data_IF_849317029314
#
_entry.id   IF_849317029314
#
_cell.length_a   1.000
_cell.length_b   1.000
_cell.length_c   1.000
_cell.angle_alpha   90.00
_cell.angle_beta   90.00
_cell.angle_gamma   90.00
#
_symmetry.space_group_name_H-M   'P 1'
#
loop_
_entity.id
_entity.type
_entity.pdbx_description
1 polymer ?
#
# COMPACT_ATOMS: atom_id res chain seq x y z
N UNK A 1 -32.58 4.86 4.84
CA UNK A 1 -31.99 4.50 3.71
C UNK A 1 -29.90 4.48 3.49
N UNK A 2 -29.90 3.11 3.51
CA UNK A 2 -28.60 2.43 3.70
C UNK A 2 -27.66 3.54 2.46
N UNK A 3 -26.74 4.63 3.37
CA UNK A 3 -25.59 4.83 2.85
C UNK A 3 -24.67 4.28 2.01
N UNK A 4 -24.69 4.72 0.72
CA UNK A 4 -24.41 4.29 0.03
C UNK A 4 -22.60 3.30 0.31
N UNK A 5 -22.14 2.19 -0.17
CA UNK A 5 -20.85 2.54 0.24
C UNK A 5 -19.85 2.86 -1.10
N UNK A 6 -18.71 3.49 -0.87
CA UNK A 6 -17.76 4.15 -1.33
C UNK A 6 -16.33 3.62 -1.26
N UNK A 7 -15.49 3.32 -2.19
CA UNK A 7 -14.48 2.79 -2.46
C UNK A 7 -13.64 3.78 -3.15
N UNK A 8 -12.66 4.13 -3.10
CA UNK A 8 -11.54 5.13 -3.65
C UNK A 8 -10.25 4.23 -3.46
N UNK A 9 -9.90 4.10 -4.54
CA UNK A 9 -8.68 3.75 -4.71
C UNK A 9 -7.80 4.43 -5.73
N UNK A 10 -6.50 4.65 -4.89
CA UNK A 10 -5.56 5.66 -5.18
C UNK A 10 -4.53 5.29 -5.34
N UNK A 11 -3.57 5.31 -6.08
CA UNK A 11 -1.70 5.26 -6.68
C UNK A 11 -1.04 5.99 -5.97
N UNK A 12 -0.34 5.81 -5.28
CA UNK A 12 1.04 6.25 -4.42
C UNK A 12 0.93 7.54 -5.13
N UNK A 13 1.81 8.88 -4.75
CA UNK A 13 2.28 9.69 -5.28
C UNK A 13 3.67 9.16 -5.62
N UNK A 14 4.33 10.81 -6.84
CA UNK A 14 5.31 10.39 -7.34
C UNK A 14 6.88 9.71 -6.57
N UNK A 15 7.51 8.80 -7.09
CA UNK A 15 8.01 8.19 -6.23
C UNK A 15 9.62 8.50 -6.76
N UNK A 16 10.76 8.18 -5.11
CA UNK A 16 11.63 9.02 -5.17
C UNK A 16 12.77 8.52 -6.69
N UNK A 17 12.72 7.60 -7.37
CA UNK A 17 13.43 6.93 -8.01
C UNK A 17 12.68 7.30 -9.37
N UNK A 18 11.77 7.84 -9.78
CA UNK A 18 11.13 8.52 -11.11
C UNK A 18 12.28 9.53 -11.32
N UNK A 19 13.09 10.62 -10.13
CA UNK A 19 13.26 11.50 -10.01
C UNK A 19 14.93 12.06 -9.93
N UNK A 20 15.70 10.53 -9.17
CA UNK A 20 16.06 11.07 -8.46
C UNK A 20 16.90 9.14 -9.13
N UNK A 21 18.22 9.17 -9.91
CA UNK A 21 18.45 7.43 -10.27
C UNK A 21 19.47 6.97 -9.53
N UNK A 22 19.90 7.44 -8.41
CA UNK A 22 20.92 7.04 -7.50
C UNK A 22 20.66 7.20 -6.12
N UNK A 23 19.28 7.02 -5.87
CA UNK A 23 18.33 7.70 -4.65
C UNK A 23 18.77 6.13 -3.76
N UNK A 24 19.14 5.37 -4.12
CA UNK A 24 19.25 4.04 -3.17
C UNK A 24 20.41 3.99 -2.84
N UNK A 25 21.94 4.73 -2.50
CA UNK A 25 23.23 4.90 -2.51
C UNK A 25 22.90 4.81 -0.96
N UNK A 26 22.40 6.07 -0.38
CA UNK A 26 22.21 6.88 0.33
C UNK A 26 20.53 6.43 1.49
N UNK A 27 20.14 5.18 0.93
CA UNK A 27 18.55 4.72 1.59
C UNK A 27 19.08 3.56 2.19
N UNK A 28 18.00 3.51 3.47
CA UNK A 28 17.83 2.20 3.60
C UNK A 28 16.67 0.85 3.20
N UNK A 29 15.94 1.44 2.37
CA UNK A 29 15.42 0.92 1.54
C UNK A 29 15.81 0.30 0.61
N UNK A 30 15.37 -1.23 -0.16
CA UNK A 30 15.49 -1.55 -0.96
C UNK A 30 15.08 -1.06 -2.55
N UNK A 31 15.42 -1.42 -3.67
CA UNK A 31 15.29 -0.91 -4.89
C UNK A 31 13.69 -0.68 -5.25
N UNK A 32 13.21 -1.79 -4.86
CA UNK A 32 11.96 -2.14 -5.50
C UNK A 32 10.78 -1.16 -4.32
N UNK A 33 11.29 -0.66 -3.26
CA UNK A 33 10.44 -0.04 -2.22
C UNK A 33 11.13 1.73 -1.58
N UNK A 34 11.11 2.42 -3.56
CA UNK A 34 11.15 3.81 -2.96
C UNK A 34 10.82 4.43 -2.01
N UNK A 35 10.79 5.33 -1.54
CA UNK A 35 9.99 6.30 -0.90
C UNK A 35 9.53 7.51 -1.95
N UNK A 36 8.54 8.32 -1.77
CA UNK A 36 7.72 9.31 -2.52
C UNK A 36 8.70 10.48 -2.13
N UNK A 37 8.98 11.49 -3.44
CA UNK A 37 9.47 12.25 -3.97
C UNK A 37 9.14 13.33 -3.19
N UNK A 38 10.21 15.19 -3.27
CA UNK A 38 9.95 15.74 -2.17
C UNK A 38 8.68 16.30 -3.34
N UNK A 39 8.55 16.34 -4.73
CA UNK A 39 7.19 16.87 -4.74
C UNK A 39 5.85 15.44 -4.93
N UNK A 40 6.41 14.14 -4.71
CA UNK A 40 5.47 13.44 -4.06
C UNK A 40 4.68 13.27 -2.72
N UNK A 41 5.85 14.28 -2.00
CA UNK A 41 5.02 14.86 -0.71
C UNK A 41 4.58 15.59 -0.60
N UNK A 42 4.26 16.78 -1.96
CA UNK A 42 3.33 17.92 -2.08
C UNK A 42 2.12 17.47 -2.30
N UNK A 43 2.08 16.30 -3.31
CA UNK A 43 0.81 15.57 -3.95
C UNK A 43 0.09 14.94 -2.83
N UNK A 44 0.83 14.14 -1.71
CA UNK A 44 0.46 13.75 -0.76
C UNK A 44 -0.47 14.68 -0.06
N UNK A 45 -0.21 16.10 0.35
CA UNK A 45 -0.81 16.98 1.14
C UNK A 45 -1.90 17.53 0.45
N UNK A 46 -2.14 17.50 -1.13
CA UNK A 46 -3.35 17.69 -1.63
C UNK A 46 -4.01 16.89 -1.65
N UNK A 47 -4.16 15.59 -1.46
CA UNK A 47 -4.78 14.46 -1.24
C UNK A 47 -5.55 14.37 0.21
N UNK A 48 -4.48 14.81 1.13
CA UNK A 48 -5.17 14.68 2.78
C UNK A 48 -5.89 16.21 2.82
N UNK A 49 -5.86 17.63 1.92
CA UNK A 49 -6.83 18.61 1.93
C UNK A 49 -8.36 18.21 1.15
N UNK A 50 -8.18 17.08 -0.31
CA UNK A 50 -8.99 16.58 -0.29
C UNK A 50 -9.74 15.39 0.07
N UNK A 51 -9.46 14.78 0.89
CA UNK A 51 -10.30 13.94 1.71
C UNK A 51 -10.47 14.06 3.24
N UNK A 52 -9.79 15.01 3.29
CA UNK A 52 -10.30 15.64 4.61
C UNK A 52 -11.65 15.96 5.30
N UNK A 53 -12.70 15.88 4.89
CA UNK A 53 -13.97 16.00 5.05
C UNK A 53 -14.55 15.02 4.23
N UNK A 54 -14.16 13.90 3.92
CA UNK A 54 -14.33 12.53 3.83
C UNK A 54 -13.95 11.06 4.52
N UNK A 55 -15.25 10.82 5.44
CA UNK A 55 -15.64 10.38 6.24
C UNK A 55 -14.62 8.84 5.64
N UNK A 56 -13.61 8.15 6.08
CA UNK A 56 -13.31 6.79 6.29
C UNK A 56 -13.01 5.63 7.37
N UNK A 57 -14.09 4.58 6.95
CA UNK A 57 -14.22 3.79 7.92
C UNK A 57 -13.27 3.10 8.32
N UNK A 58 -12.15 2.50 6.41
CA UNK A 58 -11.51 1.55 6.74
C UNK A 58 -10.38 2.09 5.44
N UNK A 59 -8.99 1.77 6.05
CA UNK A 59 -7.73 1.84 5.25
C UNK A 59 -6.91 0.75 4.90
N UNK A 60 -6.77 0.57 3.63
CA UNK A 60 -5.72 -0.82 3.47
C UNK A 60 -4.73 -0.24 2.63
N UNK A 61 -3.79 -0.38 3.01
CA UNK A 61 -2.68 -0.02 2.07
C UNK A 61 -1.61 -1.28 1.53
N UNK A 62 -1.29 -0.93 0.26
CA UNK A 62 0.39 -1.84 -0.07
C UNK A 62 1.76 -1.34 1.01
N UNK A 63 2.01 -2.94 1.67
CA UNK A 63 3.46 -2.47 2.22
C UNK A 63 4.25 -1.62 2.15
N UNK A 64 4.34 -1.11 0.52
CA UNK A 64 5.60 -0.68 -0.31
C UNK A 64 5.61 1.29 1.15
N UNK A 65 6.77 1.70 1.31
CA UNK A 65 7.15 2.88 1.51
C UNK A 65 6.43 4.01 1.11
N UNK A 66 6.42 4.05 -0.32
CA UNK A 66 5.37 5.01 -1.06
C UNK A 66 4.07 5.33 -0.91
N UNK A 67 3.37 4.03 -0.59
CA UNK A 67 2.18 3.67 -0.68
C UNK A 67 1.58 3.64 1.37
N UNK A 68 2.39 3.59 2.20
CA UNK A 68 2.38 3.68 3.35
C UNK A 68 2.72 5.22 3.65
N UNK A 69 3.30 5.97 3.05
CA UNK A 69 3.67 7.53 3.04
C UNK A 69 1.93 8.57 2.34
N UNK A 70 1.53 7.91 1.28
CA UNK A 70 0.65 8.25 0.71
C UNK A 70 -0.74 8.07 1.66
N UNK A 71 -1.49 7.26 2.19
CA UNK A 71 -2.03 6.49 2.96
C UNK A 71 -1.64 7.09 4.41
N UNK A 72 -0.65 7.30 5.10
CA UNK A 72 -0.86 8.23 6.02
C UNK A 72 -0.88 9.74 6.00
N UNK A 73 -0.38 10.44 5.33
CA UNK A 73 -0.57 11.98 4.72
C UNK A 73 -2.32 11.83 4.39
N UNK A 74 -3.43 10.81 3.93
CA UNK A 74 -4.81 10.53 3.34
C UNK A 74 -5.32 11.02 4.55
N UNK A 75 -4.50 10.03 6.00
CA UNK A 75 -5.06 9.43 7.42
C UNK A 75 -4.40 10.87 8.56
N UNK A 76 -3.51 11.68 7.89
CA UNK A 76 -3.14 12.98 8.59
C UNK A 76 -4.12 13.35 9.59
N UNK A 77 -4.25 13.63 10.93
CA UNK A 77 -5.39 14.45 12.07
C UNK A 77 -6.35 13.57 12.18
N UNK A 78 -6.47 12.64 11.30
CA UNK A 78 -7.89 11.21 11.72
C UNK A 78 -7.27 10.34 13.27
N UNK A 79 -8.03 10.30 14.09
CA UNK A 79 -7.83 8.97 14.72
C UNK A 79 -8.78 7.96 14.72
N UNK A 80 -9.93 8.02 13.63
CA UNK A 80 -10.98 7.27 13.85
C UNK A 80 -10.82 5.99 12.69
N UNK A 81 -9.68 5.86 12.11
CA UNK A 81 -9.45 5.36 11.22
C UNK A 81 -7.39 4.54 11.17
N UNK A 82 -7.54 3.49 11.36
CA UNK A 82 -6.15 2.78 10.83
C UNK A 82 -5.82 2.31 9.76
N UNK A 83 -4.73 2.59 9.39
CA UNK A 83 -3.81 1.63 8.13
C UNK A 83 -3.76 0.38 8.37
N UNK A 84 -4.35 -0.29 7.70
CA UNK A 84 -4.14 -1.99 7.78
C UNK A 84 -3.43 -2.65 6.50
N UNK A 85 -2.35 -2.63 6.78
CA UNK A 85 -1.19 -3.11 5.71
C UNK A 85 -1.37 -4.70 5.43
N UNK A 86 -1.36 -4.32 3.99
CA UNK A 86 -2.44 -5.85 3.02
C UNK A 86 -1.10 -5.57 1.99
N UNK A 87 -0.26 -6.80 2.14
CA UNK A 87 0.42 -7.30 0.62
C UNK A 87 -0.40 -8.06 -0.09
N UNK A 88 -1.39 -8.33 -0.21
CA UNK A 88 -2.52 -8.39 -1.13
C UNK A 88 -2.46 -7.42 -2.32
N UNK A 89 -2.24 -6.07 -2.18
CA UNK A 89 -1.74 -4.96 -2.84
C UNK A 89 -0.66 -4.82 -3.27
N UNK A 90 0.35 -5.59 -3.10
CA UNK A 90 1.57 -5.28 -3.65
C UNK A 90 1.63 -5.65 -4.90
N UNK A 91 2.30 -4.48 -5.62
CA UNK A 91 2.68 -4.77 -7.45
C UNK A 91 2.80 -6.28 -8.11
N UNK A 92 2.80 -6.08 -9.61
CA UNK A 92 2.92 -7.31 -10.16
C UNK A 92 4.72 -7.85 -9.73
N UNK A 93 4.58 -9.08 -9.40
CA UNK A 93 5.58 -9.55 -9.49
C UNK A 93 7.08 -9.53 -10.49
N UNK A 94 6.89 -9.48 -11.71
CA UNK A 94 7.21 -8.87 -12.67
C UNK A 94 8.18 -8.17 -12.44
N UNK A 95 7.34 -6.46 -11.76
CA UNK A 95 8.12 -5.49 -11.91
C UNK A 95 8.89 -5.08 -10.74
N UNK A 96 9.04 -6.20 -9.37
CA UNK A 96 9.83 -6.89 -8.41
C UNK A 96 11.19 -7.12 -9.55
N UNK A 97 11.12 -7.88 -10.55
CA UNK A 97 12.18 -8.55 -10.79
C UNK A 97 12.88 -7.11 -11.74
N UNK A 98 12.18 -6.52 -12.15
CA UNK A 98 12.73 -5.31 -13.05
C UNK A 98 13.78 -4.51 -12.10
N UNK A 99 13.93 -4.16 -10.63
CA UNK A 99 13.80 -3.69 -9.67
C UNK A 99 15.45 -4.19 -9.05
N UNK A 100 15.49 -5.29 -10.03
CA UNK A 100 16.75 -6.53 -9.50
C UNK A 100 16.44 -7.22 -8.16
N UNK A 101 15.29 -7.05 -7.72
CA UNK A 101 15.15 -7.51 -6.77
C UNK A 101 14.44 -8.98 -6.95
N UNK A 102 14.31 -10.43 -5.58
CA UNK A 102 13.59 -11.53 -6.04
C UNK A 102 12.37 -11.39 -5.42
N UNK A 103 12.43 -10.78 -4.52
CA UNK A 103 10.97 -10.88 -3.88
C UNK A 103 10.61 -9.25 -3.15
N UNK A 104 9.84 -9.29 -2.73
CA UNK A 104 8.93 -7.57 -2.48
C UNK A 104 9.59 -7.67 -1.29
N UNK A 105 10.89 -6.77 -0.70
CA UNK A 105 10.97 -6.35 0.56
C UNK A 105 10.58 -4.90 1.04
N UNK A 106 9.67 -5.23 2.45
CA UNK A 106 9.34 -4.10 2.63
C UNK A 106 9.35 -3.81 4.45
N UNK A 107 8.76 -3.30 4.90
CA UNK A 107 9.74 -3.18 6.60
C UNK A 107 8.31 -3.72 7.06
N UNK A 108 8.24 -4.42 8.06
CA UNK A 108 7.46 -4.72 8.95
C UNK A 108 6.92 -3.67 9.60
N UNK A 109 5.27 -4.22 9.59
CA UNK A 109 3.91 -3.60 10.85
C UNK A 109 4.63 -2.16 12.15
N UNK A 110 5.54 -3.22 12.88
CA UNK A 110 5.94 -2.77 14.03
C UNK A 110 6.98 -1.62 13.62
N UNK A 111 7.70 -1.93 12.39
CA UNK A 111 9.25 -0.49 11.88
C UNK A 111 8.55 0.16 11.66
N UNK A 112 7.34 0.00 10.47
CA UNK A 112 6.74 1.14 10.22
C UNK A 112 5.83 1.82 10.99
N UNK A 113 5.42 1.28 11.78
CA UNK A 113 4.37 1.87 13.67
C UNK A 113 5.58 2.86 13.95
N UNK A 114 7.26 2.83 13.84
CA UNK A 114 7.57 3.69 14.70
C UNK A 114 7.71 4.80 13.61
N UNK A 115 7.17 5.34 12.80
CA UNK A 115 7.87 5.97 11.89
C UNK A 115 6.06 6.25 11.24
N UNK A 116 5.04 5.96 11.40
CA UNK A 116 3.49 5.87 10.88
C UNK A 116 2.67 5.65 12.48
N UNK A 117 2.10 6.43 13.18
CA UNK A 117 1.59 6.10 14.45
C UNK A 117 0.31 5.81 14.20
N UNK A 118 -0.49 5.42 12.95
CA UNK A 118 -1.86 5.16 12.57
C UNK A 118 -1.87 3.69 11.57
N UNK A 119 -0.26 2.85 12.02
CA UNK A 119 -0.18 1.54 11.58
C UNK A 119 -1.28 0.95 12.54
N UNK A 120 -2.05 0.02 11.73
CA UNK A 120 -3.25 -0.84 12.49
C UNK A 120 -2.33 -2.15 12.68
N UNK A 121 -1.47 -2.26 14.18
CA UNK A 121 -0.75 -3.34 14.79
C UNK A 121 -1.16 -4.81 15.05
N UNK A 122 -2.84 -4.21 14.83
CA UNK A 122 -4.01 -5.91 14.93
C UNK A 122 -4.58 -6.33 14.16
N UNK A 123 -3.84 -5.66 12.92
CA UNK A 123 -4.80 -6.13 11.53
C UNK A 123 -3.66 -7.45 11.04
N UNK A 124 -4.64 -8.98 10.59
CA UNK A 124 -3.91 -9.68 10.29
C UNK A 124 -3.97 -9.91 8.84
N UNK A 125 -3.41 -9.78 7.52
CA UNK A 125 -3.31 -9.51 6.58
C UNK A 125 -3.70 -10.80 5.39
N UNK A 126 -4.14 -10.56 4.68
CA UNK A 126 -4.46 -12.02 4.06
C UNK A 126 -3.39 -12.92 3.14
N UNK A 127 -2.49 -11.79 2.83
CA UNK A 127 -1.10 -12.20 2.39
C UNK A 127 -0.19 -12.17 2.81
N UNK A 128 0.75 -12.63 2.81
CA UNK A 128 2.51 -12.27 3.42
C UNK A 128 3.33 -11.59 2.13
N UNK A 129 3.23 -12.54 0.96
CA UNK A 129 3.46 -12.21 -0.50
C UNK A 129 2.95 -13.24 -1.18
N UNK A 130 3.20 -12.07 -2.92
CA UNK A 130 2.54 -13.05 -3.71
C UNK A 130 3.31 -14.14 -4.42
N UNK A 131 2.16 -14.60 -4.80
CA UNK A 131 2.46 -16.41 -5.28
C UNK A 131 3.62 -16.77 -6.44
N UNK A 132 4.43 -17.26 -6.57
CA UNK A 132 5.58 -18.10 -6.70
C UNK A 132 5.33 -17.83 -7.98
N UNK A 133 4.31 -17.86 -9.00
CA UNK A 133 3.74 -17.99 -10.39
C UNK A 133 3.58 -17.00 -10.66
N UNK A 134 3.71 -15.53 -9.72
CA UNK A 134 3.83 -14.13 -10.25
C UNK A 134 5.03 -13.99 -10.06
N UNK A 135 5.92 -14.59 -10.28
CA UNK A 135 7.20 -14.56 -10.87
C UNK A 135 7.89 -14.99 -12.04
N UNK A 136 7.16 -15.27 -12.49
CA UNK A 136 6.87 -16.42 -13.83
C UNK A 136 6.92 -15.23 -15.09
N UNK A 137 7.52 -14.78 -16.02
CA UNK A 137 7.38 -14.05 -17.30
C UNK A 137 5.87 -14.82 -17.91
N UNK A 138 5.09 -15.89 -17.85
CA UNK A 138 4.76 -16.13 -18.53
C UNK A 138 2.93 -16.18 -17.99
N UNK A 139 3.22 -15.92 -16.55
CA UNK A 139 2.03 -16.21 -15.74
C UNK A 139 1.76 -14.51 -14.86
N UNK A 140 2.66 -13.88 -14.80
CA UNK A 140 2.47 -12.95 -13.84
C UNK A 140 1.49 -11.64 -13.81
N UNK A 141 0.44 -11.57 -14.99
CA UNK A 141 -0.48 -10.61 -15.21
C UNK A 141 -1.88 -11.10 -14.60
N UNK A 142 -2.51 -12.42 -14.95
CA UNK A 142 -3.25 -13.03 -14.51
C UNK A 142 -3.15 -13.76 -13.12
N UNK A 143 -1.83 -14.06 -12.26
CA UNK A 143 -1.79 -14.22 -11.27
C UNK A 143 -2.24 -13.06 -10.10
N UNK A 144 -1.43 -11.82 -10.42
CA UNK A 144 -1.50 -10.77 -9.99
C UNK A 144 -3.10 -10.26 -9.79
N UNK A 145 -3.38 -10.40 -10.92
CA UNK A 145 -5.49 -9.64 -10.92
C UNK A 145 -6.19 -10.99 -10.27
N UNK A 146 -5.61 -12.24 -10.41
CA UNK A 146 -6.30 -13.21 -9.12
C UNK A 146 -5.92 -12.97 -7.55
N UNK A 147 -4.90 -11.89 -7.79
CA UNK A 147 -4.55 -12.13 -5.67
C UNK A 147 -5.47 -10.68 -5.58
N UNK A 148 -5.09 -9.67 -6.47
CA UNK A 148 -6.18 -8.42 -6.28
C UNK A 148 -7.30 -8.69 -5.82
N UNK A 149 -7.95 -9.52 -7.32
CA UNK A 149 -8.91 -10.09 -6.90
C UNK A 149 -10.16 -10.61 -6.14
N UNK A 150 -8.92 -11.99 -5.29
CA UNK A 150 -9.10 -12.39 -4.13
C UNK A 150 -9.29 -11.42 -2.96
N UNK A 151 -8.08 -10.48 -2.63
CA UNK A 151 -7.87 -9.34 -1.91
C UNK A 151 -8.87 -8.74 -1.34
N UNK A 152 -9.57 -7.98 -2.62
CA UNK A 152 -10.27 -7.02 -2.65
C UNK A 152 -11.80 -7.37 -1.98
N UNK A 153 -12.21 -8.97 -2.60
CA UNK A 153 -12.63 -9.79 -2.36
C UNK A 153 -13.02 -10.17 -0.36
N UNK A 154 -12.48 -10.27 -0.11
CA UNK A 154 -12.40 -10.74 1.43
C UNK A 154 -12.18 -9.40 2.18
N UNK A 155 -11.97 -8.29 2.06
CA UNK A 155 -11.76 -7.19 2.61
C UNK A 155 -13.09 -6.49 2.68
N UNK A 156 -13.87 -6.86 1.40
CA UNK A 156 -15.13 -6.08 1.47
C UNK A 156 -16.51 -7.22 2.31
N UNK A 157 -16.04 -8.69 2.65
CA UNK A 157 -16.12 -9.31 3.83
C UNK A 157 -16.33 -8.87 5.32
N UNK A 158 -14.73 -8.71 5.27
CA UNK A 158 -14.40 -8.00 6.61
C UNK A 158 -14.69 -6.94 6.89
N UNK A 159 -14.86 -5.55 5.90
CA UNK A 159 -15.72 -4.82 6.56
C UNK A 159 -17.32 -4.56 6.69
N UNK A 160 -17.68 -5.71 6.08
CA UNK A 160 -19.21 -6.42 6.35
C UNK A 160 -19.48 -6.45 7.86
N UNK A 161 -18.45 -7.26 8.69
CA UNK A 161 -18.04 -7.46 9.48
C UNK A 161 -18.85 -9.37 9.74
N UNK A 162 -18.53 -9.66 8.47
CA UNK A 162 -19.01 -11.33 7.73
C UNK A 162 -17.31 -11.96 8.46
N UNK A 163 -16.45 -11.55 8.92
CA UNK A 163 -15.01 -12.49 9.66
C UNK A 163 -14.84 -12.37 11.06
N UNK A 164 -14.86 -13.12 12.03
CA UNK A 164 -14.07 -12.61 13.53
C UNK A 164 -13.41 -13.79 13.48
#
# INVERSE_FOLDING_TARGET
>A
MATPRHIYVIRHCEREDDVNRVWYFNSHFTRDNPPLSERGLVQANDLNREFKNIHIDYCFSSPYERCIQTSAKILEGRSNCLINVEPGFLEAGFLVRESGEKRPTYEKDRELATRYPNINLRYKPLYLSPAEEEFDSNATVRACFNRVKHTLKQLLKICEGLFF
#
